data_IF_783680869874
#
_entry.id   IF_783680869874
#
_cell.length_a   1.000
_cell.length_b   1.000
_cell.length_c   1.000
_cell.angle_alpha   90.00
_cell.angle_beta   90.00
_cell.angle_gamma   90.00
#
_symmetry.space_group_name_H-M   'P 1'
#
loop_
_entity.id
_entity.type
_entity.pdbx_description
1 polymer ?
#
# COMPACT_ATOMS: atom_id res chain seq x y z
N UNK A 1 28.62 12.50 -0.38
CA UNK A 1 27.48 13.41 -0.29
C UNK A 1 26.39 12.86 0.10
N UNK A 2 25.53 14.05 0.77
CA UNK A 2 24.56 13.79 1.64
C UNK A 2 23.16 13.97 0.97
N UNK A 3 22.76 13.24 0.26
CA UNK A 3 21.59 13.34 -0.46
C UNK A 3 20.22 13.99 0.88
N UNK A 4 19.40 14.54 0.48
CA UNK A 4 18.19 15.21 1.29
C UNK A 4 16.88 15.17 0.56
N UNK A 5 16.02 15.41 0.97
CA UNK A 5 14.71 15.63 0.98
C UNK A 5 13.59 16.39 0.77
N UNK A 6 13.02 16.86 -0.18
CA UNK A 6 12.24 17.63 0.19
C UNK A 6 11.06 17.61 0.79
N UNK A 7 10.72 16.11 1.24
CA UNK A 7 9.54 15.81 1.94
C UNK A 7 10.72 15.69 3.59
N UNK A 8 9.59 15.84 4.92
CA UNK A 8 10.05 15.67 6.08
C UNK A 8 9.95 14.11 6.44
N UNK A 9 9.09 13.05 6.17
CA UNK A 9 8.96 11.84 5.59
C UNK A 9 7.80 11.74 4.31
N UNK A 10 8.22 10.03 4.60
CA UNK A 10 8.00 9.32 3.52
C UNK A 10 6.59 8.53 4.37
N UNK A 11 5.29 8.05 3.78
CA UNK A 11 4.71 7.25 3.79
C UNK A 11 4.37 6.17 2.49
N UNK A 12 4.47 5.10 2.83
CA UNK A 12 4.40 4.07 1.74
C UNK A 12 3.16 3.31 1.90
N UNK A 13 1.95 3.13 0.41
CA UNK A 13 1.29 2.22 0.51
C UNK A 13 2.37 0.66 0.06
N UNK A 14 1.74 -0.52 0.30
CA UNK A 14 2.41 -1.80 -0.13
C UNK A 14 2.03 -2.28 -1.38
N UNK A 15 0.45 -2.51 -1.28
CA UNK A 15 -0.07 -3.58 -2.52
C UNK A 15 0.10 -2.60 -4.20
N UNK A 16 1.13 -3.08 -4.88
CA UNK A 16 0.98 -2.21 -6.12
C UNK A 16 1.89 -0.91 -6.38
N UNK A 17 2.97 -1.08 -4.88
CA UNK A 17 3.68 0.42 -4.85
C UNK A 17 5.07 0.02 -4.18
N UNK A 18 5.16 -0.77 -2.66
CA UNK A 18 6.31 -1.41 -2.71
C UNK A 18 6.11 -2.72 -3.41
N UNK A 19 5.21 -3.69 -3.12
CA UNK A 19 4.63 -4.92 -3.43
C UNK A 19 4.33 -4.97 -4.22
N UNK A 20 4.32 -6.36 -5.06
CA UNK A 20 3.29 -6.94 -6.46
C UNK A 20 3.07 -8.64 -5.45
N UNK A 21 1.61 -8.63 -4.81
CA UNK A 21 1.28 -9.73 -4.33
C UNK A 21 0.31 -9.77 -5.09
N UNK A 22 -0.42 -9.39 -6.58
CA UNK A 22 -1.23 -9.59 -7.28
C UNK A 22 -1.63 -11.27 -7.82
N UNK A 23 -0.49 -12.07 -7.69
CA UNK A 23 -0.98 -13.33 -8.27
C UNK A 23 -1.13 -14.52 -7.16
N UNK A 24 -0.87 -14.31 -5.66
CA UNK A 24 -1.68 -14.49 -4.59
C UNK A 24 -2.95 -14.42 -4.25
N UNK A 25 -3.04 -12.95 -4.63
CA UNK A 25 -4.34 -12.33 -3.73
C UNK A 25 -5.29 -12.54 -5.18
N UNK A 26 -4.90 -12.75 -6.35
CA UNK A 26 -5.65 -12.74 -7.26
C UNK A 26 -6.15 -15.07 -7.20
N UNK A 27 -5.17 -15.85 -6.73
CA UNK A 27 -5.41 -16.94 -6.88
C UNK A 27 -6.49 -16.91 -5.76
N UNK A 28 -6.18 -16.37 -4.69
CA UNK A 28 -7.44 -16.73 -3.12
C UNK A 28 -8.54 -16.44 -3.63
N UNK A 29 -8.91 -15.00 -4.45
CA UNK A 29 -10.29 -14.46 -4.86
C UNK A 29 -10.60 -14.94 -5.65
N UNK A 30 -9.83 -16.03 -6.19
CA UNK A 30 -10.54 -16.64 -7.40
C UNK A 30 -11.39 -18.39 -6.63
N UNK A 31 -10.34 -18.53 -5.70
CA UNK A 31 -10.84 -19.99 -4.88
C UNK A 31 -12.22 -19.31 -3.73
N UNK A 32 -12.13 -17.96 -3.59
CA UNK A 32 -12.97 -17.80 -2.40
C UNK A 32 -14.53 -17.71 -3.24
N UNK A 33 -14.24 -16.90 -4.60
CA UNK A 33 -15.59 -16.99 -5.65
C UNK A 33 -16.20 -18.25 -5.97
N UNK A 34 -15.02 -19.13 -6.23
CA UNK A 34 -16.08 -19.99 -6.01
C UNK A 34 -16.58 -21.13 -5.45
N UNK A 35 -15.46 -21.08 -4.00
CA UNK A 35 -16.02 -21.93 -2.69
C UNK A 35 -17.97 -21.38 -2.70
N UNK A 36 -17.76 -19.88 -2.65
CA UNK A 36 -19.03 -19.09 -2.75
C UNK A 36 -20.82 -19.53 -4.03
N UNK A 37 -19.80 -20.41 -4.97
CA UNK A 37 -20.75 -20.58 -5.94
C UNK A 37 -21.19 -19.11 -6.81
N UNK A 38 -20.18 -18.46 -6.79
CA UNK A 38 -19.86 -17.20 -7.66
C UNK A 38 -19.27 -17.77 -8.90
N UNK A 39 -19.56 -16.67 -10.28
CA UNK A 39 -18.53 -17.24 -10.88
C UNK A 39 -17.31 -16.57 -11.04
N UNK A 40 -16.04 -17.06 -11.20
CA UNK A 40 -14.79 -16.36 -11.18
C UNK A 40 -14.09 -15.37 -12.21
N UNK A 41 -14.60 -13.99 -12.23
CA UNK A 41 -14.03 -12.99 -12.64
C UNK A 41 -12.76 -13.35 -13.65
N UNK A 42 -12.30 -12.84 -14.42
CA UNK A 42 -10.80 -13.22 -15.62
C UNK A 42 -10.14 -12.15 -14.66
N UNK A 43 -9.14 -12.71 -14.79
CA UNK A 43 -7.96 -11.94 -13.84
C UNK A 43 -7.74 -10.16 -14.55
N UNK A 44 -8.23 -9.59 -15.51
CA UNK A 44 -8.17 -7.97 -15.57
C UNK A 44 -9.38 -7.48 -14.93
N UNK A 45 -10.53 -8.57 -14.86
CA UNK A 45 -11.32 -7.52 -13.57
C UNK A 45 -10.98 -7.86 -12.61
N UNK A 46 -10.24 -8.79 -12.22
CA UNK A 46 -10.31 -9.45 -11.03
C UNK A 46 -8.90 -8.14 -10.09
N UNK A 47 -8.07 -7.47 -10.92
CA UNK A 47 -6.98 -7.03 -10.52
C UNK A 47 -7.49 -5.33 -9.99
N UNK A 48 -8.75 -4.93 -10.36
CA UNK A 48 -9.84 -4.18 -9.90
C UNK A 48 -10.14 -4.40 -7.97
N UNK A 49 -10.15 -5.84 -7.61
CA UNK A 49 -9.99 -5.56 -6.41
C UNK A 49 -8.80 -6.05 -5.23
N UNK A 50 -7.91 -5.38 -6.03
CA UNK A 50 -6.55 -5.20 -5.63
C UNK A 50 -6.73 -3.49 -4.88
N UNK A 51 -6.63 -3.74 -3.74
CA UNK A 51 -6.08 -1.98 -3.26
C UNK A 51 -7.97 -2.11 -2.36
N UNK A 52 -9.00 -1.84 -2.82
CA UNK A 52 -10.26 -1.12 -1.76
C UNK A 52 -10.00 -2.62 -0.64
N UNK A 53 -10.95 -2.67 0.69
CA UNK A 53 -10.96 -3.23 1.13
C UNK A 53 -11.91 -4.59 0.65
N UNK A 54 -11.61 -5.86 0.84
CA UNK A 54 -12.32 -6.93 0.29
C UNK A 54 -13.64 -7.05 0.82
N UNK A 55 -14.40 -6.83 1.87
CA UNK A 55 -15.69 -6.76 2.47
C UNK A 55 -16.35 -5.58 1.72
N UNK A 56 -15.82 -4.16 0.90
CA UNK A 56 -16.37 -3.61 0.40
C UNK A 56 -16.55 -4.54 -1.32
N UNK A 57 -15.27 -4.51 -2.07
CA UNK A 57 -15.15 -5.86 -2.75
C UNK A 57 -16.38 -6.87 -3.52
N UNK A 58 -16.67 -7.40 -2.33
CA UNK A 58 -17.58 -8.87 -2.02
C UNK A 58 -18.86 -8.04 -2.20
N UNK A 59 -18.99 -7.03 -1.87
CA UNK A 59 -20.42 -6.46 -1.68
C UNK A 59 -20.82 -5.67 -3.05
N UNK A 60 -20.15 -4.96 -4.09
CA UNK A 60 -19.60 -4.44 -4.99
C UNK A 60 -19.43 -4.94 -6.32
N UNK A 61 -18.62 -5.82 -5.83
CA UNK A 61 -18.33 -6.64 -7.42
C UNK A 61 -19.15 -7.80 -7.27
N UNK A 62 -19.46 -8.77 -6.26
CA UNK A 62 -19.58 -10.12 -6.31
C UNK A 62 -21.57 -10.28 -5.76
N UNK A 63 -21.95 -8.92 -5.59
CA UNK A 63 -23.22 -8.49 -5.23
C UNK A 63 -23.64 -9.32 -3.79
N UNK A 64 -22.71 -9.65 -2.85
CA UNK A 64 -22.75 -10.50 -1.50
C UNK A 64 -23.79 -9.60 -0.67
N UNK A 65 -24.43 -10.36 0.05
CA UNK A 65 -24.82 -9.35 1.71
C UNK A 65 -23.68 -9.22 2.29
N UNK A 66 -24.15 -8.48 3.33
CA UNK A 66 -23.26 -7.30 4.16
C UNK A 66 -22.68 -9.24 5.05
N UNK A 67 -23.54 -9.80 5.49
CA UNK A 67 -23.05 -11.36 5.95
C UNK A 67 -22.42 -12.08 5.41
N UNK A 68 -22.74 -12.54 3.47
CA UNK A 68 -21.85 -13.11 2.84
C UNK A 68 -20.66 -12.63 2.57
N UNK A 69 -20.30 -11.45 2.33
CA UNK A 69 -19.20 -10.87 2.15
C UNK A 69 -18.10 -11.07 3.49
N UNK A 70 -18.82 -10.72 5.15
CA UNK A 70 -18.09 -10.93 6.09
C UNK A 70 -17.41 -12.17 6.05
N UNK A 71 -18.84 -13.42 6.12
CA UNK A 71 -18.13 -14.71 5.88
C UNK A 71 -16.94 -15.25 4.52
N UNK A 72 -17.11 -14.41 3.34
CA UNK A 72 -15.76 -14.66 2.26
C UNK A 72 -14.38 -14.01 2.61
N UNK A 73 -14.79 -12.77 3.61
CA UNK A 73 -13.23 -12.05 3.77
C UNK A 73 -12.56 -13.31 4.98
N UNK A 74 -12.93 -13.98 5.73
CA UNK A 74 -12.97 -14.77 6.82
C UNK A 74 -12.41 -15.82 6.08
N UNK A 75 -12.82 -16.43 5.09
CA UNK A 75 -12.06 -17.92 4.37
C UNK A 75 -11.27 -16.96 3.30
N UNK A 76 -10.76 -16.33 2.91
CA UNK A 76 -10.03 -15.48 2.06
C UNK A 76 -8.88 -15.18 2.70
N UNK A 77 -8.79 -14.60 3.96
CA UNK A 77 -7.80 -14.78 5.42
C UNK A 77 -7.52 -15.87 5.71
N UNK A 78 -8.58 -17.21 6.08
CA UNK A 78 -8.30 -18.73 6.45
C UNK A 78 -6.99 -19.40 4.84
N UNK A 79 -7.09 -18.94 3.84
CA UNK A 79 -6.69 -19.39 2.82
C UNK A 79 -4.74 -18.58 2.78
N UNK A 80 -4.99 -17.09 3.29
CA UNK A 80 -3.58 -16.49 3.12
C UNK A 80 -3.04 -16.86 4.57
N UNK A 81 -3.28 -17.28 5.35
CA UNK A 81 -2.73 -18.24 6.70
C UNK A 81 -2.29 -19.34 5.97
N UNK A 82 -3.10 -20.16 5.27
CA UNK A 82 -2.44 -21.28 5.06
C UNK A 82 -1.32 -21.25 4.09
N UNK A 83 -1.82 -20.80 2.84
CA UNK A 83 -0.65 -19.80 2.45
C UNK A 83 0.40 -19.41 2.58
N UNK A 84 0.80 -18.98 4.07
CA UNK A 84 1.57 -17.59 4.41
C UNK A 84 1.58 -16.39 3.68
N UNK A 85 1.24 -14.67 4.44
CA UNK A 85 1.02 -13.92 3.98
C UNK A 85 2.05 -13.37 2.70
N UNK A 86 3.30 -14.20 2.80
CA UNK A 86 4.62 -13.52 1.74
C UNK A 86 4.38 -14.22 0.54
N UNK A 87 3.42 -15.28 0.73
CA UNK A 87 3.50 -16.43 -0.95
C UNK A 87 3.29 -15.36 -2.05
N UNK A 88 4.07 -15.89 -3.09
CA UNK A 88 4.03 -15.30 -4.60
C UNK A 88 3.79 -13.36 -4.85
N UNK A 89 4.41 -12.99 -3.39
CA UNK A 89 4.84 -11.56 -3.35
C UNK A 89 6.39 -11.33 -3.54
N UNK A 90 6.19 -10.39 -4.06
CA UNK A 90 7.76 -9.99 -4.94
C UNK A 90 7.83 -8.48 -4.49
N UNK A 91 9.22 -7.40 -4.57
CA UNK A 91 8.74 -6.15 -4.23
C UNK A 91 9.04 -5.94 -5.58
N UNK A 92 8.85 -4.99 -6.64
CA UNK A 92 8.86 -3.78 -7.57
C UNK A 92 10.03 -3.99 -7.96
N UNK A 93 10.71 -3.80 -8.99
CA UNK A 93 12.36 -3.55 -9.50
C UNK A 93 12.88 -2.44 -8.90
N UNK A 94 14.10 -2.16 -8.29
CA UNK A 94 14.59 -1.05 -7.51
C UNK A 94 14.07 -0.53 -6.63
N UNK A 95 12.69 -1.31 -5.85
CA UNK A 95 11.93 -0.31 -4.64
C UNK A 95 12.52 -0.58 -3.21
N UNK A 96 13.53 -1.70 -3.65
CA UNK A 96 13.57 -2.22 -1.90
C UNK A 96 14.91 -1.15 -1.76
N UNK A 97 15.78 -0.99 -3.20
CA UNK A 97 17.20 0.04 -2.75
C UNK A 97 16.71 1.02 -2.74
N UNK A 98 15.43 1.81 -2.76
CA UNK A 98 15.29 3.26 -2.73
C UNK A 98 14.63 3.23 -1.31
N UNK A 99 14.01 2.09 -0.54
CA UNK A 99 13.74 2.32 0.61
C UNK A 99 14.94 2.39 1.53
N UNK A 100 15.85 1.49 1.26
CA UNK A 100 17.61 1.73 1.87
C UNK A 100 17.75 2.77 1.73
N UNK A 101 18.26 3.32 0.66
CA UNK A 101 18.61 4.55 0.19
C UNK A 101 18.40 6.01 0.87
N UNK A 102 16.56 6.04 0.89
CA UNK A 102 16.20 6.91 2.04
C UNK A 102 16.39 6.90 3.11
N UNK A 103 16.64 5.74 3.83
CA UNK A 103 16.96 5.47 5.33
C UNK A 103 18.12 5.98 5.50
N UNK A 104 19.45 5.84 4.75
CA UNK A 104 20.68 5.68 4.65
C UNK A 104 21.04 7.62 4.46
N UNK A 105 19.87 8.19 3.81
CA UNK A 105 20.09 9.59 4.00
C UNK A 105 19.20 10.21 5.28
N UNK A 106 18.59 9.06 5.92
CA UNK A 106 18.05 9.73 7.34
C UNK A 106 16.78 10.02 7.24
N UNK A 107 15.97 9.76 6.40
CA UNK A 107 14.56 10.39 5.53
C UNK A 107 13.74 8.96 6.49
N UNK A 108 13.06 9.57 7.13
CA UNK A 108 11.83 8.68 8.28
C UNK A 108 11.07 8.11 7.16
N UNK A 109 10.56 6.81 7.31
CA UNK A 109 9.96 6.45 6.44
C UNK A 109 8.45 5.60 7.35
N UNK A 110 7.31 5.11 6.59
CA UNK A 110 6.28 4.49 7.56
C UNK A 110 5.30 3.76 6.20
N UNK A 111 4.65 2.53 6.02
CA UNK A 111 3.46 1.88 5.58
C UNK A 111 2.31 3.12 6.06
N UNK A 112 1.67 3.00 5.14
CA UNK A 112 -0.03 3.36 5.48
C UNK A 112 -0.80 2.77 4.34
N UNK A 113 -1.03 1.41 4.74
CA UNK A 113 -1.67 0.27 3.92
C UNK A 113 -2.81 0.02 4.28
N UNK A 114 -3.49 -0.11 2.65
CA UNK A 114 -4.95 -0.91 3.44
C UNK A 114 -5.21 -2.39 3.76
N UNK A 115 -3.88 -3.06 3.37
CA UNK A 115 -3.62 -4.38 3.74
C UNK A 115 -3.97 -4.49 5.62
N UNK A 116 -3.97 -5.74 5.90
CA UNK A 116 -4.00 -5.72 7.54
C UNK A 116 -2.64 -6.00 7.99
N UNK A 117 -2.32 -5.14 8.73
CA UNK A 117 -1.34 -4.69 9.37
C UNK A 117 -0.21 -5.99 9.64
N UNK A 118 -0.55 -7.46 10.08
CA UNK A 118 -0.25 -7.88 10.38
C UNK A 118 0.68 -8.74 9.31
N UNK A 119 0.04 -8.53 8.01
CA UNK A 119 0.30 -9.01 6.59
C UNK A 119 1.86 -7.95 5.97
N UNK A 120 1.36 -6.53 6.09
CA UNK A 120 2.15 -5.68 5.94
C UNK A 120 3.69 -6.05 6.66
N UNK A 121 3.22 -6.03 8.25
CA UNK A 121 4.45 -6.45 9.05
C UNK A 121 5.51 -7.92 8.32
N UNK A 122 4.42 -9.47 7.96
CA UNK A 122 4.99 -10.23 7.76
C UNK A 122 5.59 -10.11 6.21
N UNK A 123 5.13 -8.92 5.29
CA UNK A 123 6.06 -8.36 4.17
C UNK A 123 7.24 -7.40 4.17
N UNK A 124 7.11 -6.75 5.17
CA UNK A 124 8.18 -5.95 5.32
C UNK A 124 9.73 -6.89 6.07
N UNK A 125 9.14 -7.91 6.89
CA UNK A 125 10.00 -8.44 7.31
C UNK A 125 10.71 -10.20 6.11
N UNK A 126 9.96 -10.16 5.20
CA UNK A 126 10.60 -11.08 4.27
C UNK A 126 11.17 -10.53 3.46
N UNK A 127 11.22 -8.84 3.26
CA UNK A 127 11.76 -8.36 2.00
C UNK A 127 12.94 -7.55 2.98
N UNK A 128 13.25 -7.85 4.54
CA UNK A 128 14.44 -6.74 4.73
C UNK A 128 14.02 -5.20 4.90
N UNK A 129 12.59 -4.86 4.68
CA UNK A 129 12.63 -3.75 4.96
C UNK A 129 12.34 -3.07 6.27
N UNK A 130 12.25 -3.76 7.28
CA UNK A 130 11.40 -3.46 8.58
C UNK A 130 12.64 -2.41 9.43
N UNK A 131 13.81 -2.59 8.95
CA UNK A 131 15.08 -1.82 9.98
C UNK A 131 14.44 -0.67 9.35
N UNK A 132 14.20 -0.67 7.74
CA UNK A 132 14.35 1.32 6.96
C UNK A 132 12.56 1.84 7.68
N UNK A 133 12.09 1.00 8.01
CA UNK A 133 10.66 1.86 8.37
C UNK A 133 10.81 2.33 9.85
N UNK A 134 10.42 3.33 10.09
CA UNK A 134 10.33 3.94 11.46
C UNK A 134 9.08 3.35 12.32
N UNK A 135 7.92 2.99 11.72
CA UNK A 135 6.41 2.49 11.99
C UNK A 135 5.52 1.74 10.74
N UNK A 136 5.19 0.57 11.10
CA UNK A 136 4.09 -0.12 9.74
C UNK A 136 3.05 0.31 10.62
N UNK A 137 2.09 0.75 9.62
CA UNK A 137 0.77 0.96 9.88
C UNK A 137 0.05 0.10 8.57
N UNK A 138 -0.91 -0.90 8.94
CA UNK A 138 -1.86 -1.40 8.31
C UNK A 138 -3.49 -1.11 8.58
N UNK A 139 -4.66 -1.53 7.87
CA UNK A 139 -5.67 -1.73 8.59
C UNK A 139 -5.72 -2.92 9.30
N UNK A 140 -6.66 -2.84 10.16
CA UNK A 140 -7.31 -3.63 11.20
C UNK A 140 -7.97 -5.13 10.68
N UNK A 141 -7.64 -6.17 11.38
CA UNK A 141 -8.06 -7.23 11.14
C UNK A 141 -9.81 -7.23 10.40
N UNK A 142 -10.68 -6.53 11.26
CA UNK A 142 -11.63 -6.47 10.85
C UNK A 142 -12.30 -5.78 9.82
N UNK A 143 -11.17 -4.98 9.46
CA UNK A 143 -11.58 -4.13 7.93
C UNK A 143 -12.98 -2.94 8.61
N UNK A 144 -13.08 -2.71 9.69
CA UNK A 144 -14.08 -1.64 9.72
C UNK A 144 -13.16 -0.65 10.97
N UNK A 145 -12.59 -0.79 11.85
CA UNK A 145 -12.24 -0.04 12.65
C UNK A 145 -10.95 0.88 12.41
N UNK A 146 -10.23 0.41 11.48
CA UNK A 146 -9.24 1.14 10.46
C UNK A 146 -9.30 0.30 9.42
N UNK A 147 -9.90 0.86 8.24
CA UNK A 147 -10.19 0.52 7.40
C UNK A 147 -9.96 1.39 5.92
N UNK A 148 -10.61 2.37 6.27
CA UNK A 148 -10.34 3.78 5.14
C UNK A 148 -9.17 4.47 5.47
N UNK A 149 -8.77 4.55 3.55
CA UNK A 149 -7.09 5.10 3.75
C UNK A 149 -7.07 6.51 4.26
N UNK A 150 -7.75 7.19 4.73
CA UNK A 150 -7.20 8.88 5.06
C UNK A 150 -7.90 8.03 6.72
N UNK A 151 -8.01 7.85 7.16
CA UNK A 151 -7.78 7.10 8.66
C UNK A 151 -6.73 6.16 9.01
N UNK A 152 -6.23 5.43 7.99
CA UNK A 152 -4.59 5.13 8.02
C UNK A 152 -3.66 5.67 8.15
N UNK A 153 -3.84 6.50 6.97
CA UNK A 153 -3.04 7.77 6.76
C UNK A 153 -2.74 8.83 8.20
N UNK A 154 -3.81 8.51 8.54
CA UNK A 154 -3.99 9.42 9.53
C UNK A 154 -3.45 9.15 11.17
N UNK A 155 -3.57 7.61 11.02
CA UNK A 155 -2.78 6.91 12.09
C UNK A 155 -1.38 6.66 12.21
N UNK A 156 -1.00 6.73 10.62
CA UNK A 156 0.62 6.23 10.35
C UNK A 156 1.24 7.59 10.63
N UNK A 157 1.11 8.87 10.66
CA UNK A 157 1.11 10.11 10.74
C UNK A 157 0.95 10.41 12.12
N UNK A 158 0.48 9.86 13.02
CA UNK A 158 0.29 9.93 14.29
C UNK A 158 1.45 8.81 14.92
N UNK A 159 1.60 7.87 14.46
CA UNK A 159 2.65 6.90 15.10
C UNK A 159 4.00 7.73 14.73
N UNK A 160 4.15 7.97 13.39
CA UNK A 160 5.72 9.03 13.13
C UNK A 160 5.83 9.54 14.45
N UNK A 161 4.78 10.99 14.20
CA UNK A 161 4.92 11.71 15.29
C UNK A 161 5.43 11.17 16.71
N UNK A 162 4.40 10.06 17.41
CA UNK A 162 5.24 10.05 18.37
C UNK A 162 6.22 9.20 18.54
N UNK A 163 7.22 8.40 17.75
CA UNK A 163 8.55 8.43 17.09
C UNK A 163 8.91 9.74 16.97
N UNK A 164 8.95 10.80 17.23
CA UNK A 164 9.61 11.89 16.91
C UNK A 164 9.92 12.53 15.74
N UNK A 165 9.30 11.74 14.76
CA UNK A 165 9.43 12.28 13.28
C UNK A 165 9.08 13.39 13.01
N UNK A 166 9.50 14.48 12.37
CA UNK A 166 8.74 15.54 11.80
C UNK A 166 8.13 15.45 10.44
N UNK A 167 6.83 15.80 10.69
CA UNK A 167 5.30 15.27 9.86
C UNK A 167 4.91 16.16 9.27
N UNK A 168 5.90 17.70 9.06
CA UNK A 168 5.43 19.22 8.60
C UNK A 168 5.61 19.18 7.24
N UNK A 169 6.08 18.41 6.48
CA UNK A 169 5.88 17.94 4.69
C UNK A 169 5.82 16.15 4.32
N UNK A 170 4.84 15.80 4.96
CA UNK A 170 4.77 14.42 4.41
C UNK A 170 4.74 14.04 2.74
N UNK A 171 4.70 13.21 2.66
CA UNK A 171 4.41 12.59 1.09
C UNK A 171 3.66 11.49 1.67
N UNK A 172 2.66 10.94 0.41
CA UNK A 172 2.33 9.54 0.79
C UNK A 172 2.74 9.22 -1.21
N UNK A 173 2.73 7.58 -1.04
CA UNK A 173 3.50 7.08 -2.42
C UNK A 173 2.47 5.94 -2.50
N UNK A 174 1.41 6.00 -3.77
CA UNK A 174 1.02 4.96 -3.33
C UNK A 174 0.21 4.60 -5.46
N UNK A 175 -0.60 3.72 -5.73
CA UNK A 175 -0.65 3.49 -6.92
C UNK A 175 -2.44 3.44 -7.38
N UNK A 176 -2.97 3.74 -6.31
CA UNK A 176 -4.68 4.01 -6.33
C UNK A 176 -5.13 5.36 -6.29
N UNK A 177 -6.57 5.42 -6.74
CA UNK A 177 -7.42 6.64 -5.96
C UNK A 177 -7.16 6.95 -4.86
N UNK A 178 -7.63 5.52 -4.23
CA UNK A 178 -7.48 5.67 -2.53
C UNK A 178 -6.64 6.04 -1.69
N UNK A 179 -5.54 6.09 -2.48
CA UNK A 179 -4.21 6.74 -2.06
C UNK A 179 -4.37 8.18 -2.11
N UNK A 180 -4.47 8.53 -3.40
CA UNK A 180 -5.06 10.54 -3.74
C UNK A 180 -5.90 10.83 -2.63
N UNK A 181 -7.03 10.32 -2.66
CA UNK A 181 -8.44 10.69 -1.67
C UNK A 181 -8.11 10.72 -0.26
N UNK A 182 -7.43 9.35 0.62
CA UNK A 182 -6.63 9.41 1.72
C UNK A 182 -5.62 10.60 1.79
N UNK A 183 -4.70 10.47 1.08
CA UNK A 183 -3.61 11.73 0.84
C UNK A 183 -4.32 12.92 1.51
N UNK A 184 -4.91 13.10 0.15
CA UNK A 184 -5.82 14.65 0.42
C UNK A 184 -7.02 15.02 1.44
N UNK A 185 -7.35 13.73 2.00
CA UNK A 185 -8.13 14.30 3.08
C UNK A 185 -7.93 14.48 4.52
N UNK A 186 -6.19 14.27 4.86
CA UNK A 186 -5.38 14.80 5.30
C UNK A 186 -3.80 15.73 5.33
N UNK A 187 -4.12 16.63 4.26
CA UNK A 187 -3.46 17.20 3.58
C UNK A 187 -1.99 16.96 3.00
N UNK A 188 -1.83 15.81 2.67
CA UNK A 188 -0.71 15.21 2.43
C UNK A 188 -0.70 14.50 1.18
N UNK A 189 0.42 15.55 0.34
CA UNK A 189 1.06 15.25 -1.16
C UNK A 189 0.74 13.91 -1.51
N UNK A 190 0.55 13.20 -2.63
CA UNK A 190 0.75 11.89 -3.14
C UNK A 190 1.42 12.11 -4.39
N UNK A 191 2.53 10.86 -4.53
CA UNK A 191 3.24 11.43 -5.70
C UNK A 191 2.34 9.35 -6.04
N UNK A 192 1.68 9.62 -7.23
CA UNK A 192 1.20 8.42 -7.66
C UNK A 192 2.28 7.46 -8.75
N UNK A 193 2.37 6.31 -8.60
CA UNK A 193 3.13 5.38 -8.81
C UNK A 193 2.08 4.58 -10.30
N UNK A 194 2.76 4.58 -11.29
CA UNK A 194 1.96 3.53 -12.63
C UNK A 194 2.34 2.24 -12.83
N UNK A 195 3.07 1.56 -11.90
CA UNK A 195 3.57 0.19 -11.92
C UNK A 195 2.91 -0.65 -11.64
N UNK A 196 1.67 -0.03 -10.28
CA UNK A 196 0.89 -0.80 -9.71
C UNK A 196 -0.16 -1.72 -10.86
N UNK A 197 -1.53 -1.58 -10.03
CA UNK A 197 -2.73 -1.46 -9.82
C UNK A 197 -3.72 -0.70 -10.73
N UNK A 198 -3.43 0.46 -10.83
CA UNK A 198 -3.51 1.97 -11.44
C UNK A 198 -4.81 1.81 -12.71
N UNK A 199 -5.99 2.18 -12.74
CA UNK A 199 -6.86 2.36 -13.89
C UNK A 199 -6.52 3.78 -14.23
N UNK A 200 -6.69 3.95 -15.88
CA UNK A 200 -6.95 5.62 -16.26
C UNK A 200 -7.56 6.33 -15.53
N UNK A 201 -7.11 7.29 -15.29
CA UNK A 201 -7.76 8.77 -14.47
C UNK A 201 -7.82 8.15 -12.90
N UNK A 202 -7.11 6.77 -12.08
CA UNK A 202 -7.05 7.12 -10.70
C UNK A 202 -5.74 8.11 -9.96
N UNK A 203 -4.86 8.81 -11.19
CA UNK A 203 -3.61 10.06 -10.50
C UNK A 203 -4.76 10.89 -10.42
N UNK A 204 -5.89 11.08 -10.71
CA UNK A 204 -6.06 12.98 -10.81
C UNK A 204 -6.29 12.92 -9.56
N UNK A 205 -5.78 14.59 -9.33
CA UNK A 205 -5.62 14.97 -7.89
C UNK A 205 -4.07 14.59 -7.04
N UNK A 206 -3.13 13.57 -8.09
CA UNK A 206 -1.89 13.67 -7.12
C UNK A 206 -1.04 15.05 -7.47
N UNK A 207 -0.32 15.23 -6.40
CA UNK A 207 0.80 15.95 -6.85
C UNK A 207 1.77 15.56 -8.04
N UNK A 208 2.12 14.87 -8.55
CA UNK A 208 3.03 14.55 -8.94
C UNK A 208 2.58 12.46 -9.71
N UNK A 209 3.00 12.38 -11.11
CA UNK A 209 2.83 11.19 -11.18
C UNK A 209 4.15 10.59 -12.21
N UNK A 210 4.84 9.32 -11.59
CA UNK A 210 6.04 8.63 -12.25
C UNK A 210 5.45 7.15 -13.04
N UNK A 211 6.91 7.08 -13.67
CA UNK A 211 6.02 6.04 -14.50
C UNK A 211 7.02 4.99 -13.91
N UNK A 212 8.12 5.01 -13.11
CA UNK A 212 9.46 4.06 -12.37
C UNK A 212 9.79 4.45 -11.63
N UNK A 213 10.36 3.35 -11.23
CA UNK A 213 11.45 4.20 -9.43
C UNK A 213 12.70 4.96 -9.26
N UNK A 214 13.19 5.04 -11.17
CA UNK A 214 13.94 6.66 -11.38
C UNK A 214 13.62 7.30 -11.60
N UNK A 215 11.93 7.83 -11.77
CA UNK A 215 11.74 8.97 -11.62
C UNK A 215 11.27 9.42 -10.18
N UNK A 216 10.39 8.35 -9.43
CA UNK A 216 10.44 8.59 -8.28
C UNK A 216 11.69 8.85 -7.41
N UNK A 217 12.47 8.04 -7.33
CA UNK A 217 14.05 8.81 -6.92
C UNK A 217 14.26 9.75 -6.93
N UNK A 218 14.61 10.65 -7.74
CA UNK A 218 14.37 11.90 -8.75
C UNK A 218 14.05 13.02 -7.47
N UNK A 219 12.41 12.63 -7.36
CA UNK A 219 11.60 13.57 -6.60
C UNK A 219 12.09 13.30 -5.07
N UNK A 220 12.28 11.89 -4.91
CA UNK A 220 12.67 11.82 -2.94
C UNK A 220 13.62 12.08 -2.68
N UNK A 221 14.44 11.80 -3.57
CA UNK A 221 16.25 12.39 -3.36
C UNK A 221 16.86 13.54 -4.10
N UNK A 222 17.27 14.18 -3.86
CA UNK A 222 17.69 15.45 -4.11
C UNK A 222 19.63 15.34 -3.87
N UNK A 223 20.40 15.34 -4.81
CA UNK A 223 21.66 15.22 -5.02
C UNK A 223 21.98 16.94 -4.53
N UNK A 224 22.53 17.04 -2.97
CA UNK A 224 23.59 18.06 -2.75
C UNK A 224 24.14 19.18 -4.23
N UNK A 225 24.03 20.42 -4.89
CA UNK A 225 25.16 20.78 -5.51
C UNK A 225 26.02 20.52 -4.92
N UNK A 226 27.13 19.91 -5.95
CA UNK A 226 28.69 20.33 -5.11
C UNK A 226 29.24 21.57 -4.85
N UNK A 227 29.62 22.38 -4.18
CA UNK A 227 30.04 23.37 -3.69
C UNK A 227 31.43 23.58 -4.51
#
# INVERSE_FOLDING_TARGET
MTARSPFSCILWDVDGTLVDASDGILRRLTITLTHFGLPAPTRPELVHWIGPPLYESFQHHAGMSPEGAAEAVAFYRDLGRADGYTADAKLYPGVGELVADLAAAGIPQGTASSKPEIQVTALMEHFGLTEHLTAITGATPDEKTLAAKADIVAEALRRLRAAGVDTSRPVLIGDRHHDVDGGTANGVPVVFVRWGFSWPHESEGAQAVVDDVAELRALLLIDDPQP
#
